data_IF_602069562013
#
_entry.id   IF_602069562013
#
_cell.length_a   1.000
_cell.length_b   1.000
_cell.length_c   1.000
_cell.angle_alpha   90.00
_cell.angle_beta   90.00
_cell.angle_gamma   90.00
#
_symmetry.space_group_name_H-M   'P 1'
#
loop_
_entity.id
_entity.type
_entity.pdbx_description
1 polymer ?
#
# COMPACT_ATOMS: atom_id res chain seq x y z
N UNK A 1 -17.55 16.56 -2.91
CA UNK A 1 -16.24 16.18 -3.04
C UNK A 1 -16.31 15.58 -4.46
N UNK A 2 -15.09 16.47 -4.92
CA UNK A 2 -15.20 16.53 -6.70
C UNK A 2 -14.32 14.89 -6.63
N UNK A 3 -15.53 14.11 -7.61
CA UNK A 3 -14.38 12.43 -8.01
C UNK A 3 -13.63 12.62 -9.00
N UNK A 4 -12.14 12.23 -8.81
CA UNK A 4 -11.20 12.26 -9.80
C UNK A 4 -11.84 12.23 -11.34
N UNK A 5 -11.23 12.13 -12.40
CA UNK A 5 -11.26 11.93 -13.75
C UNK A 5 -10.78 10.87 -14.03
N UNK A 6 -10.81 10.13 -13.35
CA UNK A 6 -10.36 8.23 -14.17
C UNK A 6 -10.01 8.47 -15.53
N UNK A 7 -11.25 8.75 -16.49
CA UNK A 7 -10.51 8.77 -17.85
C UNK A 7 -9.54 9.09 -17.93
N UNK A 8 -8.92 10.09 -17.25
CA UNK A 8 -7.72 11.03 -17.86
C UNK A 8 -6.36 10.61 -17.35
N UNK A 9 -6.70 9.85 -16.30
CA UNK A 9 -5.80 9.55 -15.94
C UNK A 9 -4.73 9.01 -16.34
N UNK A 10 -2.99 8.93 -16.31
CA UNK A 10 -2.25 8.77 -17.53
C UNK A 10 -0.66 8.26 -16.11
N UNK A 11 0.23 7.24 -16.61
CA UNK A 11 1.32 6.88 -15.76
C UNK A 11 1.63 8.63 -15.60
N UNK A 12 1.91 9.14 -13.99
CA UNK A 12 2.25 10.15 -13.52
C UNK A 12 2.96 10.04 -12.13
N UNK A 13 4.50 9.84 -12.12
CA UNK A 13 5.37 9.42 -11.32
C UNK A 13 5.15 10.16 -10.16
N UNK A 14 4.61 11.31 -10.13
CA UNK A 14 4.63 12.23 -8.74
C UNK A 14 2.70 12.23 -8.62
N UNK A 15 1.77 12.11 -9.21
CA UNK A 15 0.27 11.94 -8.62
C UNK A 15 -0.10 10.91 -7.46
N UNK A 16 -0.78 11.65 -6.44
CA UNK A 16 -1.17 11.12 -5.04
C UNK A 16 -2.41 12.21 -4.26
N UNK A 17 -3.48 11.28 -4.50
CA UNK A 17 -4.37 12.60 -3.95
C UNK A 17 -5.16 11.87 -3.29
N UNK A 18 -5.80 12.42 -2.13
CA UNK A 18 -6.96 12.02 -1.06
C UNK A 18 -8.31 12.03 -1.57
N UNK A 19 -8.78 10.77 -2.31
CA UNK A 19 -10.31 10.66 -3.00
C UNK A 19 -10.81 10.55 -2.11
N UNK A 20 -11.35 10.55 -0.72
CA UNK A 20 -12.16 10.24 0.57
C UNK A 20 -11.22 10.16 1.58
N UNK A 21 -12.23 10.62 2.43
CA UNK A 21 -11.20 11.19 4.03
C UNK A 21 -10.55 9.71 4.20
N UNK A 22 -9.45 9.86 4.40
CA UNK A 22 -7.82 8.78 4.79
C UNK A 22 -8.02 7.53 3.90
N UNK A 23 -8.74 8.08 2.56
CA UNK A 23 -8.34 7.03 1.35
C UNK A 23 -7.50 7.90 0.34
N UNK A 24 -6.50 7.39 0.06
CA UNK A 24 -5.51 8.46 -0.68
C UNK A 24 -5.25 6.94 -2.25
N UNK A 25 -5.29 8.07 -3.16
CA UNK A 25 -4.78 7.14 -4.61
C UNK A 25 -3.40 7.40 -5.05
N UNK A 26 -3.03 7.25 -5.81
CA UNK A 26 -1.52 7.26 -6.04
C UNK A 26 -1.03 6.93 -7.08
N UNK A 27 0.24 6.71 -8.51
CA UNK A 27 0.22 5.90 -9.06
C UNK A 27 1.37 5.12 -8.50
N UNK A 28 2.84 5.55 -8.84
CA UNK A 28 3.40 5.00 -7.97
C UNK A 28 3.59 4.84 -6.29
N UNK A 29 3.42 3.48 -5.81
CA UNK A 29 3.49 2.87 -5.05
C UNK A 29 4.36 3.64 -3.82
N UNK A 30 5.34 3.73 -4.20
CA UNK A 30 6.71 4.58 -3.40
C UNK A 30 6.02 5.76 -1.95
N UNK A 31 5.15 6.33 -2.99
CA UNK A 31 3.89 7.26 -1.71
C UNK A 31 3.49 7.16 -0.85
N UNK A 32 2.97 6.01 -0.90
CA UNK A 32 2.30 5.35 0.34
C UNK A 32 3.15 5.60 1.19
N UNK A 33 4.30 5.29 1.45
CA UNK A 33 5.46 6.03 2.36
C UNK A 33 5.10 7.12 2.82
N UNK A 34 4.87 8.15 2.46
CA UNK A 34 4.89 9.61 2.53
C UNK A 34 3.94 9.61 3.37
N UNK A 35 2.82 9.17 2.48
CA UNK A 35 0.89 9.24 3.31
C UNK A 35 1.07 8.63 4.48
N UNK A 36 1.27 7.35 4.94
CA UNK A 36 1.95 7.00 6.04
C UNK A 36 2.58 8.05 7.52
N UNK A 37 3.51 8.83 7.08
CA UNK A 37 4.14 9.49 7.81
C UNK A 37 3.37 10.66 8.14
N UNK A 38 2.46 11.42 7.14
CA UNK A 38 1.74 12.21 6.99
C UNK A 38 0.40 11.91 7.98
N UNK A 39 0.41 10.72 8.15
CA UNK A 39 -1.27 10.16 8.80
C UNK A 39 -0.56 10.37 10.53
N UNK A 40 0.86 9.44 10.64
CA UNK A 40 1.26 9.86 11.81
C UNK A 40 2.08 10.58 12.49
N UNK A 41 1.99 11.82 11.68
CA UNK A 41 2.34 13.00 12.38
C UNK A 41 1.20 13.68 12.46
N UNK A 42 0.25 13.62 11.78
CA UNK A 42 -0.97 14.40 12.03
C UNK A 42 -2.04 13.53 13.52
N UNK A 43 -1.84 12.69 13.76
CA UNK A 43 -2.96 11.72 14.12
C UNK A 43 -2.22 11.56 16.00
N UNK A 44 -1.11 12.20 16.44
CA UNK A 44 -0.34 12.19 17.52
C UNK A 44 -0.39 10.91 18.40
N UNK A 45 -0.41 9.72 17.23
CA UNK A 45 -0.60 8.65 17.03
C UNK A 45 1.01 7.92 18.55
N UNK A 46 0.95 7.91 19.33
CA UNK A 46 1.51 7.04 20.72
C UNK A 46 2.35 5.85 20.38
N UNK A 47 1.92 5.05 19.19
CA UNK A 47 2.18 3.73 18.78
C UNK A 47 2.57 3.23 17.29
N UNK A 48 2.40 2.32 17.27
CA UNK A 48 3.13 1.46 15.83
C UNK A 48 1.82 0.90 15.38
N UNK A 49 1.90 1.21 14.11
CA UNK A 49 0.63 0.58 13.27
C UNK A 49 0.97 -0.50 12.44
N UNK A 50 -0.02 -1.35 12.96
CA UNK A 50 -0.13 -2.63 11.84
C UNK A 50 -0.41 -2.55 9.80
N UNK A 51 1.08 -2.72 9.28
CA UNK A 51 0.65 -2.88 8.22
C UNK A 51 -0.33 -3.48 7.22
N UNK A 52 -1.42 -3.57 6.65
CA UNK A 52 -1.86 -4.83 5.66
C UNK A 52 -1.72 -4.29 4.13
N UNK A 53 -0.78 -5.16 3.07
CA UNK A 53 -0.35 -4.86 2.54
C UNK A 53 -0.68 -6.00 1.60
N UNK A 54 -1.45 -6.13 -0.08
CA UNK A 54 -1.99 -6.22 -0.28
C UNK A 54 -1.62 -6.38 -1.75
N UNK A 55 -0.95 -7.11 -2.36
CA UNK A 55 0.04 -6.37 -3.73
C UNK A 55 0.29 -7.81 -4.84
N UNK A 56 0.70 -7.38 -5.88
CA UNK A 56 1.47 -8.77 -6.78
C UNK A 56 2.78 -9.09 -5.83
N UNK A 57 3.57 -8.05 -5.59
CA UNK A 57 4.96 -7.71 -5.31
C UNK A 57 4.89 -7.65 -3.35
N UNK A 58 6.07 -8.32 -2.53
CA UNK A 58 6.35 -7.87 -1.63
C UNK A 58 6.32 -6.92 -1.33
N UNK A 59 7.35 -5.87 -1.93
CA UNK A 59 7.96 -4.39 -1.80
C UNK A 59 8.72 -4.22 -0.49
N UNK A 60 9.14 -5.72 0.20
CA UNK A 60 10.10 -5.28 1.43
C UNK A 60 11.85 -5.18 0.96
N UNK A 61 12.15 -4.77 -0.33
CA UNK A 61 13.35 -4.30 -0.27
C UNK A 61 14.16 -3.57 1.05
N UNK A 62 14.98 -3.19 1.37
CA UNK A 62 15.45 -2.65 2.76
C UNK A 62 17.08 -1.94 1.43
N UNK A 63 16.62 -0.84 0.85
CA UNK A 63 17.14 0.19 0.02
C UNK A 63 19.08 0.55 1.08
N UNK A 64 18.43 0.62 2.60
CA UNK A 64 19.02 1.65 3.14
C UNK A 64 20.28 0.70 3.90
N UNK A 65 20.32 -0.88 3.78
CA UNK A 65 21.11 -1.85 4.15
C UNK A 65 22.43 -1.74 3.58
N UNK A 66 23.26 -1.87 4.85
CA UNK A 66 24.84 -1.40 4.75
C UNK A 66 25.10 0.24 4.95
N UNK A 67 24.00 1.38 5.13
CA UNK A 67 24.18 2.86 4.80
C UNK A 67 23.95 3.09 6.62
N UNK A 68 24.77 3.32 7.19
CA UNK A 68 24.14 3.70 8.37
C UNK A 68 24.28 5.38 8.69
N UNK A 69 24.60 6.00 7.69
CA UNK A 69 24.58 7.73 7.80
C UNK A 69 22.82 7.57 7.25
N UNK A 70 22.27 7.31 5.77
CA UNK A 70 21.31 6.87 5.66
C UNK A 70 20.32 6.58 6.63
N UNK A 71 20.34 5.77 7.64
CA UNK A 71 19.67 5.07 8.62
C UNK A 71 19.50 6.47 9.13
N UNK A 72 20.97 6.95 9.94
CA UNK A 72 20.60 7.82 11.16
C UNK A 72 19.63 8.90 10.15
N UNK A 73 19.73 9.77 9.09
CA UNK A 73 19.35 10.57 8.69
C UNK A 73 17.77 10.51 8.16
N UNK A 74 17.58 9.13 8.26
CA UNK A 74 16.23 8.86 7.97
C UNK A 74 15.35 9.12 9.23
N UNK A 75 15.63 9.09 10.37
CA UNK A 75 15.37 8.79 11.62
C UNK A 75 15.10 10.05 12.13
N UNK A 76 16.20 11.18 12.18
CA UNK A 76 16.68 12.92 12.51
C UNK A 76 15.08 13.30 11.32
N UNK A 77 14.43 12.83 10.48
CA UNK A 77 13.32 13.90 9.98
C UNK A 77 12.34 13.82 10.97
N UNK A 78 11.90 14.87 11.21
CA UNK A 78 10.97 15.53 11.67
C UNK A 78 9.93 16.38 11.10
N UNK A 79 10.25 16.34 10.09
CA UNK A 79 9.40 17.33 9.15
C UNK A 79 8.93 16.37 7.62
N UNK A 80 7.47 16.92 7.69
CA UNK A 80 6.84 16.04 6.56
C UNK A 80 7.56 16.57 5.09
N UNK A 81 8.00 17.62 4.49
CA UNK A 81 8.65 18.41 3.74
C UNK A 81 9.85 17.43 3.16
N UNK A 82 10.87 16.90 4.54
CA UNK A 82 11.82 16.50 4.23
C UNK A 82 11.87 14.76 3.50
N UNK A 83 10.39 14.38 4.14
CA UNK A 83 9.71 13.34 4.30
C UNK A 83 9.57 12.73 2.33
N UNK A 84 8.82 13.90 1.93
CA UNK A 84 8.43 14.50 0.85
C UNK A 84 9.85 13.95 -0.12
N UNK A 85 10.57 14.98 -0.07
CA UNK A 85 11.64 15.50 -1.03
C UNK A 85 12.87 14.26 -0.76
N UNK A 86 12.69 12.81 0.44
CA UNK A 86 12.86 12.20 0.14
C UNK A 86 12.22 10.74 -0.60
N UNK A 87 11.08 10.82 -0.85
CA UNK A 87 10.44 9.96 -1.45
C UNK A 87 10.26 10.03 -3.05
N UNK A 88 10.36 11.85 -3.45
CA UNK A 88 10.52 12.26 -4.89
C UNK A 88 11.84 11.97 -5.36
N UNK A 89 13.04 11.71 -4.67
CA UNK A 89 14.48 11.55 -4.88
C UNK A 89 14.66 9.81 -5.95
N UNK A 90 13.23 9.10 -4.74
CA UNK A 90 13.55 7.82 -6.06
C UNK A 90 14.82 6.82 -5.51
N UNK A 91 15.48 7.28 -4.36
CA UNK A 91 16.80 6.20 -4.23
C UNK A 91 17.30 5.30 -3.16
N UNK A 92 16.31 5.94 -1.90
CA UNK A 92 16.00 4.55 -0.72
C UNK A 92 14.57 4.31 -0.50
N UNK A 93 13.68 4.85 -1.00
CA UNK A 93 12.18 4.93 -1.25
C UNK A 93 11.90 4.95 -2.71
N UNK A 94 11.78 3.37 -2.44
CA UNK A 94 11.33 3.31 -4.05
C UNK A 94 10.10 2.05 -4.20
N UNK A 95 9.56 1.89 -5.29
CA UNK A 95 8.16 0.86 -5.42
C UNK A 95 8.38 -0.31 -4.88
N UNK A 96 9.38 -1.10 -4.74
CA UNK A 96 10.20 -2.07 -4.25
C UNK A 96 10.27 -2.23 -2.81
N UNK A 97 10.87 -0.47 -2.12
CA UNK A 97 11.43 -0.32 -1.00
C UNK A 97 10.80 0.37 0.33
N UNK A 98 9.34 0.54 -0.06
CA UNK A 98 8.85 1.88 0.70
C UNK A 98 8.41 1.39 1.87
N UNK A 99 8.06 -0.14 2.21
CA UNK A 99 7.99 -0.38 3.52
C UNK A 99 9.01 -0.70 4.38
N UNK A 100 10.21 -0.71 4.02
CA UNK A 100 11.57 -1.10 4.45
C UNK A 100 11.81 0.43 5.64
N UNK A 101 11.70 1.69 5.64
CA UNK A 101 12.01 3.00 5.93
C UNK A 101 10.90 3.50 7.55
N UNK A 102 9.54 2.56 6.55
CA UNK A 102 8.12 2.82 7.71
C UNK A 102 8.54 2.05 9.14
N UNK A 103 9.39 0.95 9.03
CA UNK A 103 10.24 -0.18 10.18
C UNK A 103 11.14 0.46 10.40
N UNK A 104 12.21 0.70 9.97
CA UNK A 104 13.62 1.96 10.43
C UNK A 104 12.88 3.01 11.00
N UNK A 105 11.70 3.19 11.07
CA UNK A 105 11.64 4.68 11.59
C UNK A 105 10.21 4.50 13.31
N UNK A 106 10.17 3.29 13.63
CA UNK A 106 9.14 2.29 13.96
C UNK A 106 7.74 2.71 13.61
N UNK A 107 7.48 3.28 13.09
CA UNK A 107 5.57 3.17 11.98
C UNK A 107 5.23 2.47 12.26
N UNK A 108 6.06 1.20 11.44
CA UNK A 108 5.05 0.25 11.30
C UNK A 108 6.15 -0.80 11.52
N UNK A 109 5.52 -2.09 13.17
CA UNK A 109 6.54 -2.69 13.62
C UNK A 109 5.99 -4.09 13.16
N UNK A 110 4.36 -4.53 12.76
CA UNK A 110 3.92 -5.55 12.03
C UNK A 110 3.62 -5.25 10.58
N UNK A 111 3.84 -6.71 10.03
CA UNK A 111 3.50 -6.32 8.72
C UNK A 111 2.92 -7.68 8.10
N UNK A 112 1.30 -7.21 7.64
CA UNK A 112 0.03 -8.55 7.26
C UNK A 112 0.63 -8.87 5.21
N UNK A 113 1.26 -9.95 4.86
CA UNK A 113 1.34 -10.09 3.47
C UNK A 113 0.10 -10.72 2.71
N UNK A 114 -0.30 -10.54 1.89
CA UNK A 114 -1.52 -11.29 1.17
C UNK A 114 -0.13 -10.72 -0.26
N UNK A 115 0.10 -11.35 -0.93
CA UNK A 115 1.16 -11.40 -1.95
C UNK A 115 0.54 -12.41 -2.89
N UNK A 116 1.17 -12.47 -4.24
CA UNK A 116 1.55 -12.79 -5.62
C UNK A 116 2.64 -13.48 -5.95
N UNK A 117 3.73 -12.76 -5.46
CA UNK A 117 5.13 -13.17 -6.04
C UNK A 117 5.77 -14.36 -5.79
N UNK A 118 6.42 -14.75 -6.61
CA UNK A 118 7.12 -16.42 -6.88
C UNK A 118 8.59 -16.49 -7.08
N UNK A 119 9.35 -16.98 -6.38
CA UNK A 119 10.83 -17.39 -7.26
C UNK A 119 11.93 -16.16 -6.14
N UNK A 120 11.56 -15.59 -5.39
CA UNK A 120 12.15 -15.18 -4.59
C UNK A 120 11.84 -15.80 -2.74
N UNK A 121 12.77 -15.02 -2.17
CA UNK A 121 12.07 -14.89 -0.55
C UNK A 121 11.11 -14.23 -0.11
N UNK A 122 9.93 -14.63 0.48
CA UNK A 122 8.81 -14.24 1.05
C UNK A 122 8.96 -12.99 1.91
N UNK A 123 8.24 -12.03 1.19
CA UNK A 123 8.48 -10.66 2.34
C UNK A 123 9.61 -9.66 2.99
N UNK A 124 9.49 -9.75 3.95
CA UNK A 124 11.06 -9.00 4.47
C UNK A 124 11.87 -9.86 4.73
N UNK A 125 13.20 -9.51 4.81
CA UNK A 125 14.36 -9.92 5.14
C UNK A 125 14.44 -9.89 6.72
N UNK A 126 14.37 -11.72 7.46
CA UNK A 126 14.16 -11.86 8.92
C UNK A 126 15.51 -10.97 9.66
N UNK A 127 16.66 -11.03 9.51
CA UNK A 127 17.65 -10.05 10.37
C UNK A 127 17.07 -8.66 10.37
N UNK A 128 16.46 -8.64 9.00
CA UNK A 128 16.06 -6.64 9.50
C UNK A 128 14.97 -6.74 10.36
N UNK A 129 13.93 -7.30 10.26
CA UNK A 129 12.74 -7.96 11.29
C UNK A 129 12.94 -8.08 12.74
N UNK A 130 14.57 -8.57 12.90
CA UNK A 130 14.85 -9.15 14.12
C UNK A 130 15.67 -7.27 14.97
N UNK A 131 16.44 -7.21 13.78
CA UNK A 131 17.02 -5.58 13.91
C UNK A 131 15.96 -4.75 14.72
N UNK A 132 14.88 -4.47 13.91
CA UNK A 132 13.73 -3.14 14.51
C UNK A 132 12.49 -3.73 15.12
N UNK A 133 12.81 -4.95 15.87
CA UNK A 133 11.41 -5.89 16.73
C UNK A 133 10.42 -5.71 16.23
N UNK A 134 10.07 -5.71 14.54
CA UNK A 134 8.79 -5.84 13.53
C UNK A 134 9.30 -7.08 13.35
N UNK A 135 7.64 -7.39 13.21
CA UNK A 135 7.10 -9.04 12.36
C UNK A 135 6.30 -9.11 11.18
N UNK A 136 6.77 -10.33 10.53
CA UNK A 136 5.55 -10.10 9.27
C UNK A 136 4.81 -11.58 9.42
N UNK A 137 3.86 -11.59 8.97
CA UNK A 137 3.03 -12.76 8.46
C UNK A 137 2.21 -12.89 6.91
N UNK A 138 3.04 -14.14 6.59
CA UNK A 138 2.42 -14.18 4.80
C UNK A 138 1.27 -14.98 5.07
N UNK A 139 0.52 -14.65 4.25
CA UNK A 139 -1.15 -15.29 3.61
C UNK A 139 -1.05 -16.02 2.38
N UNK A 140 -0.84 -16.95 2.16
CA UNK A 140 -1.88 -17.39 0.81
C UNK A 140 -2.47 -17.64 0.55
N UNK A 141 -3.71 -17.18 1.26
CA UNK A 141 -5.24 -17.16 0.91
C UNK A 141 -5.65 -15.98 2.07
N UNK A 142 -6.74 -15.07 1.55
CA UNK A 142 -7.25 -14.36 2.24
C UNK A 142 -8.05 -13.94 3.47
N UNK A 143 -8.56 -15.61 3.49
CA UNK A 143 -9.10 -15.77 4.88
C UNK A 143 -8.69 -16.04 5.98
N UNK A 144 -7.52 -16.24 6.38
CA UNK A 144 -6.28 -16.58 7.15
C UNK A 144 -6.20 -14.84 7.57
N UNK A 145 -5.85 -13.92 6.73
CA UNK A 145 -5.69 -12.82 7.11
C UNK A 145 -6.96 -12.05 7.33
N UNK A 146 -8.43 -12.15 7.04
CA UNK A 146 -9.44 -11.10 7.56
C UNK A 146 -9.96 -12.08 8.99
N UNK A 147 -9.50 -13.47 9.29
CA UNK A 147 -9.80 -14.05 10.66
C UNK A 147 -8.80 -13.62 11.72
N UNK A 148 -7.69 -13.37 11.19
CA UNK A 148 -6.85 -12.47 12.22
C UNK A 148 -7.02 -11.50 13.08
N UNK A 149 -6.79 -11.41 14.30
CA UNK A 149 -7.04 -10.14 15.24
C UNK A 149 -5.70 -9.30 15.25
N UNK A 150 -5.89 -7.93 14.71
CA UNK A 150 -4.88 -7.47 14.61
C UNK A 150 -4.97 -6.14 15.98
N UNK A 151 -4.40 -6.15 17.09
CA UNK A 151 -4.32 -5.49 18.21
C UNK A 151 -4.23 -3.89 17.76
N UNK A 152 -3.64 -3.48 16.90
CA UNK A 152 -3.36 -1.99 16.59
C UNK A 152 -3.90 -1.10 15.45
N UNK A 153 -3.32 -0.30 15.24
CA UNK A 153 -4.09 0.80 14.40
C UNK A 153 -3.72 -0.07 13.37
N UNK A 154 -4.39 0.30 12.13
CA UNK A 154 -4.27 -0.51 10.68
C UNK A 154 -4.23 0.62 9.74
N UNK A 155 -2.97 0.58 8.51
CA UNK A 155 -2.65 0.58 7.80
C UNK A 155 -2.81 -0.37 6.75
N UNK A 156 -4.05 -0.28 5.70
CA UNK A 156 -4.40 -0.87 4.77
C UNK A 156 -4.12 -0.49 3.21
N UNK A 157 -3.22 -1.31 2.51
CA UNK A 157 -2.16 -1.06 1.39
C UNK A 157 -2.50 -1.77 0.56
N UNK A 158 -2.95 -1.19 -0.82
CA UNK A 158 -3.36 -1.96 -1.73
C UNK A 158 -2.33 -2.13 -3.55
N UNK A 159 -2.06 -2.67 -3.57
CA UNK A 159 -1.38 -2.32 -5.26
C UNK A 159 -2.81 -2.65 -6.18
N UNK A 160 -3.04 -2.06 -6.93
CA UNK A 160 -4.01 -2.64 -8.29
C UNK A 160 -3.30 -3.52 -9.48
N UNK A 161 -2.01 -3.92 -8.88
CA UNK A 161 -1.27 -4.94 -9.89
C UNK A 161 -1.54 -6.45 -9.33
N UNK A 162 -1.91 -6.34 -8.28
CA UNK A 162 -3.03 -7.97 -7.48
C UNK A 162 -3.42 -8.53 -8.38
N UNK A 163 -4.51 -7.41 -9.16
CA UNK A 163 -5.46 -7.88 -10.01
C UNK A 163 -5.04 -8.43 -11.26
N UNK A 164 -4.13 -8.16 -11.90
CA UNK A 164 -3.23 -8.60 -12.70
C UNK A 164 -2.63 -10.04 -12.74
N UNK A 165 -3.01 -10.87 -13.40
CA UNK A 165 -2.88 -12.48 -13.71
C UNK A 165 -1.25 -12.31 -14.14
N UNK A 166 -0.98 -11.47 -14.80
CA UNK A 166 0.18 -11.39 -16.16
C UNK A 166 1.38 -11.03 -15.13
N UNK A 167 2.56 -11.57 -14.85
CA UNK A 167 3.93 -10.77 -14.18
C UNK A 167 4.94 -9.85 -15.46
N UNK A 168 3.99 -9.53 -16.92
CA UNK A 168 5.11 -8.97 -17.60
C UNK A 168 4.45 -7.31 -17.50
N UNK A 169 5.37 -6.51 -18.14
CA UNK A 169 5.04 -5.21 -18.23
C UNK A 169 4.23 -5.15 -19.48
N UNK A 170 3.10 -3.78 -18.93
CA UNK A 170 2.17 -3.48 -19.91
C UNK A 170 1.66 -4.47 -20.45
N UNK A 171 1.09 -5.83 -19.93
CA UNK A 171 0.63 -6.97 -20.34
C UNK A 171 -0.85 -7.37 -19.40
N UNK A 172 -2.17 -7.52 -20.46
CA UNK A 172 -3.17 -7.55 -19.66
C UNK A 172 -3.41 -8.98 -19.18
N UNK A 173 -3.83 -9.20 -17.69
CA UNK A 173 -4.84 -10.32 -17.53
C UNK A 173 -5.54 -10.46 -16.49
N UNK A 174 -6.40 -8.70 -16.39
CA UNK A 174 -7.27 -8.37 -15.36
C UNK A 174 -8.15 -9.89 -14.37
N UNK A 175 -8.14 -9.67 -13.73
CA UNK A 175 -9.56 -10.13 -12.64
C UNK A 175 -10.45 -9.39 -13.35
N UNK A 176 -11.55 -10.34 -13.21
CA UNK A 176 -12.80 -9.72 -13.66
C UNK A 176 -13.33 -9.31 -12.52
N UNK A 177 -14.57 -8.02 -13.20
CA UNK A 177 -15.24 -7.05 -12.43
C UNK A 177 -15.56 -7.65 -11.27
N UNK A 178 -16.37 -8.76 -11.23
CA UNK A 178 -16.82 -9.55 -9.85
C UNK A 178 -15.58 -10.22 -9.15
N UNK A 179 -14.79 -10.55 -9.36
CA UNK A 179 -13.28 -11.22 -8.83
C UNK A 179 -13.42 -9.96 -7.69
N UNK A 180 -12.73 -8.98 -8.68
CA UNK A 180 -12.12 -7.56 -7.86
C UNK A 180 -13.37 -7.39 -6.93
N UNK A 181 -14.71 -6.83 -7.17
CA UNK A 181 -15.66 -6.10 -6.04
C UNK A 181 -15.70 -7.48 -5.20
N UNK A 182 -15.85 -8.81 -5.21
CA UNK A 182 -16.14 -9.75 -4.08
C UNK A 182 -14.72 -9.56 -3.36
N UNK A 183 -13.67 -9.43 -3.89
CA UNK A 183 -12.25 -9.68 -2.96
C UNK A 183 -12.44 -8.48 -2.10
N UNK A 184 -12.36 -7.37 -2.69
CA UNK A 184 -12.60 -5.43 -2.06
C UNK A 184 -13.93 -6.10 -1.02
N UNK A 185 -14.98 -6.25 -1.46
CA UNK A 185 -16.23 -6.55 -0.40
C UNK A 185 -15.77 -7.43 1.01
N UNK A 186 -15.29 -8.83 1.01
CA UNK A 186 -14.19 -9.57 1.63
C UNK A 186 -13.04 -8.73 2.67
N UNK A 187 -12.71 -7.62 2.03
CA UNK A 187 -11.93 -6.76 2.83
C UNK A 187 -12.56 -5.76 3.30
N UNK A 188 -13.97 -5.43 3.29
CA UNK A 188 -14.86 -4.30 3.59
C UNK A 188 -14.42 -3.85 4.93
N UNK A 189 -14.76 -5.13 6.24
CA UNK A 189 -14.43 -4.48 7.28
C UNK A 189 -13.21 -3.90 8.07
N UNK A 190 -12.03 -4.69 6.93
CA UNK A 190 -10.32 -4.55 7.15
C UNK A 190 -10.29 -2.66 6.20
N UNK A 191 -11.01 -2.39 5.51
CA UNK A 191 -10.72 -0.81 5.32
C UNK A 191 -11.54 0.03 6.03
N UNK A 192 -12.83 -0.63 6.23
CA UNK A 192 -13.21 0.53 7.12
C UNK A 192 -12.93 0.60 8.60
N UNK A 193 -11.80 -0.36 9.13
CA UNK A 193 -11.26 -0.24 10.81
C UNK A 193 -10.30 0.69 10.53
N UNK A 194 -9.60 0.92 9.03
CA UNK A 194 -8.28 1.20 8.96
C UNK A 194 -8.16 2.79 9.00
N UNK A 195 -6.81 3.50 10.24
CA UNK A 195 -6.47 4.60 9.52
C UNK A 195 -6.37 5.31 8.28
N UNK A 196 -5.54 4.48 7.73
CA UNK A 196 -5.38 4.98 6.31
C UNK A 196 -5.35 3.76 5.42
N UNK A 197 -5.93 4.22 4.22
CA UNK A 197 -6.03 3.35 3.15
C UNK A 197 -5.12 3.88 2.43
N UNK A 198 -4.40 3.43 1.37
CA UNK A 198 -3.17 3.50 0.48
C UNK A 198 -3.66 2.66 -0.51
N UNK A 199 -3.96 3.23 -2.25
CA UNK A 199 -4.22 2.49 -3.05
C UNK A 199 -3.38 2.92 -4.28
N UNK A 200 -1.82 2.14 -4.78
CA UNK A 200 -1.27 2.59 -5.87
C UNK A 200 -2.30 1.88 -7.01
N UNK A 201 -2.01 2.87 -8.20
CA UNK A 201 -2.48 2.47 -9.51
C UNK A 201 -1.47 1.46 -10.56
N UNK A 202 -0.41 1.63 -9.69
CA UNK A 202 0.77 0.75 -11.08
C UNK A 202 0.49 1.29 -12.05
N UNK A 203 0.86 1.83 -12.85
CA UNK A 203 0.59 1.80 -14.05
C UNK A 203 1.84 1.03 -14.95
N UNK A 204 1.21 0.09 -15.72
CA UNK A 204 2.46 -0.87 -16.52
C UNK A 204 2.79 -1.84 -15.62
N UNK A 205 2.01 -2.01 -14.12
CA UNK A 205 2.23 -3.56 -13.83
C UNK A 205 0.91 -4.12 -13.67
N UNK A 206 -0.08 -3.22 -13.38
CA UNK A 206 -1.43 -3.33 -13.35
C UNK A 206 -2.21 -3.61 -14.99
N UNK A 207 -1.35 -4.25 -15.72
CA UNK A 207 -2.30 -4.38 -17.22
C UNK A 207 -1.49 -3.38 -17.52
N UNK A 208 -2.67 -3.24 -18.96
CA UNK A 208 -2.66 -2.30 -19.86
C UNK A 208 -2.80 -1.25 -19.49
N UNK A 209 -2.67 0.58 -19.93
CA UNK A 209 -3.28 1.32 -19.36
C UNK A 209 -4.47 1.26 -18.92
N UNK A 210 -5.39 0.65 -19.90
CA UNK A 210 -6.82 0.68 -20.05
C UNK A 210 -7.35 -0.38 -18.56
N UNK A 211 -6.92 -1.40 -18.32
CA UNK A 211 -6.89 -2.31 -17.46
C UNK A 211 -6.87 -1.29 -16.21
N UNK A 212 -5.47 -0.72 -15.52
CA UNK A 212 -4.89 0.29 -14.73
C UNK A 212 -6.43 1.40 -14.28
N UNK A 213 -6.76 1.85 -15.36
CA UNK A 213 -8.36 2.70 -15.60
C UNK A 213 -9.19 2.18 -14.86
N UNK A 214 -9.28 0.75 -15.33
CA UNK A 214 -10.74 -0.05 -15.46
C UNK A 214 -10.55 -0.13 -13.75
N UNK A 215 -9.79 -0.93 -13.38
CA UNK A 215 -9.42 -1.38 -11.91
C UNK A 215 -9.60 -0.66 -10.90
N UNK A 216 -8.59 1.05 -11.57
CA UNK A 216 -9.04 2.08 -10.66
C UNK A 216 -10.59 2.41 -9.90
N UNK A 217 -11.40 2.45 -11.94
CA UNK A 217 -12.21 2.43 -11.19
C UNK A 217 -13.09 2.01 -10.64
N UNK A 218 -13.06 0.45 -10.89
CA UNK A 218 -13.92 -0.45 -9.62
C UNK A 218 -13.23 -0.06 -8.29
N UNK A 219 -12.41 -0.09 -8.10
CA UNK A 219 -11.89 0.41 -6.42
C UNK A 219 -12.54 1.69 -5.93
N UNK A 220 -12.09 2.46 -6.84
CA UNK A 220 -12.99 4.48 -6.11
C UNK A 220 -14.42 4.19 -6.54
N UNK A 221 -15.37 3.26 -6.95
CA UNK A 221 -16.59 3.42 -6.88
C UNK A 221 -16.95 2.33 -5.55
N UNK A 222 -16.36 1.51 -5.65
CA UNK A 222 -16.73 0.21 -4.34
C UNK A 222 -16.29 1.02 -2.78
N UNK A 223 -15.11 2.24 -3.37
CA UNK A 223 -14.42 2.63 -1.77
C UNK A 223 -15.94 4.03 -1.59
N UNK A 224 -16.27 4.79 -2.91
CA UNK A 224 -17.24 5.50 -2.24
C UNK A 224 -18.89 4.85 -1.78
N UNK A 225 -19.24 3.64 -2.41
CA UNK A 225 -20.67 3.16 -1.81
C UNK A 225 -20.05 2.29 -0.26
N UNK A 226 -18.63 2.04 0.02
CA UNK A 226 -18.63 1.63 1.35
C UNK A 226 -18.86 2.66 1.93
N UNK A 227 -18.20 3.97 2.24
CA UNK A 227 -18.03 5.35 2.71
C UNK A 227 -19.43 5.63 2.71
N UNK A 228 -20.14 6.21 1.93
CA UNK A 228 -21.93 6.69 1.95
C UNK A 228 -22.82 5.49 2.19
N UNK A 229 -22.49 4.03 2.82
CA UNK A 229 -22.92 3.36 3.32
C UNK A 229 -24.17 2.79 1.98
N UNK A 230 -23.49 2.93 1.10
CA UNK A 230 -24.34 2.63 -0.49
C UNK A 230 -24.54 0.80 -1.02
N UNK A 231 -23.68 0.22 -0.18
CA UNK A 231 -23.15 -0.83 -0.03
C UNK A 231 -24.91 -1.73 0.78
N UNK A 232 -25.68 -2.34 0.29
CA UNK A 232 -26.46 -2.75 0.85
C UNK A 232 -26.14 -4.29 1.27
N UNK A 233 -26.09 -4.47 2.61
CA UNK A 233 -25.40 -5.85 3.09
C UNK A 233 -25.89 -7.21 2.19
N UNK A 234 -24.79 -7.82 1.39
CA UNK A 234 -24.82 -9.01 0.81
C UNK A 234 -25.03 -10.21 1.83
#
# INVERSE_FOLDING_TARGET
MKFPDIDSFKMNDTYLEEIFPSVWLMDDHRWAYYIWEKVFLKNENEGSFALVHLACRWDGVNDFYGDPTAVRNLVEINDIDRIYSLVQRNRYVRKDSFIAPAIIRGLVDEVHFYCRQTGTGPGLYPPFLKEHKARQFIYGQIEPLLSHQISKPIIFDIDLDLFNKSDMWDEGGPWTDQEIVEFLSMCSNLIRSSSVVTAAMSFGCSGTKQDTRHSTRLFTSFMRDLITGSLKGS
#
